data_IF_969541995946
#
_entry.id   IF_969541995946
#
_cell.length_a   1.000
_cell.length_b   1.000
_cell.length_c   1.000
_cell.angle_alpha   90.00
_cell.angle_beta   90.00
_cell.angle_gamma   90.00
#
_symmetry.space_group_name_H-M   'P 1'
#
loop_
_entity.id
_entity.type
_entity.pdbx_description
1 polymer ?
#
# COMPACT_ATOMS: atom_id res chain seq x y z
N UNK A 1 -15.35 -37.57 -5.49
CA UNK A 1 -14.79 -35.85 -5.22
C UNK A 1 -13.24 -35.52 -4.98
N UNK A 2 -12.60 -36.41 -4.58
CA UNK A 2 -11.23 -36.63 -4.23
C UNK A 2 -10.67 -37.20 -5.30
N UNK A 3 -10.74 -37.80 -5.92
CA UNK A 3 -10.18 -38.73 -7.09
C UNK A 3 -9.99 -37.09 -7.82
N UNK A 4 -10.50 -36.69 -8.25
CA UNK A 4 -10.46 -35.56 -9.14
C UNK A 4 -10.30 -34.34 -8.73
N UNK A 5 -9.92 -33.92 -7.30
CA UNK A 5 -9.02 -33.01 -6.87
C UNK A 5 -7.32 -33.63 -6.50
N UNK A 6 -7.22 -34.61 -6.46
CA UNK A 6 -5.40 -35.18 -6.76
C UNK A 6 -5.03 -35.42 -8.04
N UNK A 7 -6.11 -35.72 -8.93
CA UNK A 7 -6.03 -35.86 -10.68
C UNK A 7 -5.71 -34.78 -10.92
N UNK A 8 -6.17 -33.12 -10.36
CA UNK A 8 -5.92 -31.55 -10.81
C UNK A 8 -4.39 -31.95 -10.01
N UNK A 9 -4.46 -31.82 -8.76
CA UNK A 9 -2.81 -31.81 -8.03
C UNK A 9 -1.75 -32.10 -8.96
N UNK A 10 -1.78 -33.11 -9.66
CA UNK A 10 -0.92 -34.21 -9.99
C UNK A 10 -0.36 -33.82 -11.65
N UNK A 11 -1.83 -33.21 -12.27
CA UNK A 11 -1.59 -32.44 -13.43
C UNK A 11 -1.02 -31.28 -13.66
N UNK A 12 -1.33 -30.64 -12.54
CA UNK A 12 -0.68 -29.23 -12.55
C UNK A 12 0.40 -29.56 -12.03
N UNK A 13 1.06 -30.25 -10.68
CA UNK A 13 2.82 -30.41 -10.65
C UNK A 13 3.56 -30.65 -11.73
N UNK A 14 2.56 -31.48 -12.81
CA UNK A 14 3.55 -32.12 -14.03
C UNK A 14 3.47 -31.36 -14.97
N UNK A 15 2.99 -30.21 -15.17
CA UNK A 15 3.16 -29.11 -16.27
C UNK A 15 3.74 -27.92 -15.55
N UNK A 16 4.03 -27.78 -14.21
CA UNK A 16 4.96 -26.68 -13.79
C UNK A 16 6.35 -27.25 -13.85
N UNK A 17 6.13 -28.67 -13.71
CA UNK A 17 7.63 -29.36 -14.22
C UNK A 17 8.28 -28.91 -15.76
N UNK A 18 6.95 -29.54 -15.95
CA UNK A 18 7.32 -29.08 -18.04
C UNK A 18 7.91 -27.92 -18.25
N UNK A 19 7.52 -26.88 -17.70
CA UNK A 19 7.62 -25.55 -17.90
C UNK A 19 8.85 -24.78 -17.32
N UNK A 20 9.65 -26.16 -16.75
CA UNK A 20 10.62 -25.59 -15.68
C UNK A 20 10.29 -25.00 -14.53
N UNK A 21 9.59 -24.85 -14.08
CA UNK A 21 8.78 -24.83 -12.61
C UNK A 21 9.40 -25.24 -11.48
N UNK A 22 10.13 -25.22 -10.42
CA UNK A 22 10.31 -25.66 -9.49
C UNK A 22 8.81 -25.77 -8.43
N UNK A 23 8.23 -26.90 -7.63
CA UNK A 23 7.42 -27.16 -7.34
C UNK A 23 7.73 -28.01 -5.88
N UNK A 24 6.90 -27.95 -4.55
CA UNK A 24 7.34 -28.70 -3.66
C UNK A 24 5.79 -28.51 -2.78
N UNK A 25 5.80 -30.08 -2.46
CA UNK A 25 4.45 -30.09 -1.61
C UNK A 25 4.67 -30.44 -0.16
N UNK A 26 3.75 -30.57 0.41
CA UNK A 26 3.60 -31.18 1.74
C UNK A 26 3.00 -31.75 2.23
N UNK A 27 2.75 -32.83 2.70
CA UNK A 27 1.78 -33.94 2.63
C UNK A 27 1.11 -33.84 4.18
N UNK A 28 0.04 -33.91 4.76
CA UNK A 28 -0.72 -34.37 5.73
C UNK A 28 -1.18 -35.46 6.18
N UNK A 29 -1.33 -36.16 7.04
CA UNK A 29 -2.01 -37.79 7.06
C UNK A 29 -3.45 -37.40 7.27
N UNK A 30 -3.68 -36.32 8.11
CA UNK A 30 -4.91 -35.27 8.56
C UNK A 30 -5.16 -33.55 8.94
N UNK A 31 -5.55 -33.26 9.19
CA UNK A 31 -6.19 -31.88 9.41
C UNK A 31 -6.49 -32.11 10.55
N UNK A 32 -5.37 -31.91 11.95
CA UNK A 32 -5.69 -31.56 13.42
C UNK A 32 -5.22 -30.20 14.02
N UNK A 33 -5.19 -30.52 15.44
CA UNK A 33 -4.55 -29.19 16.07
C UNK A 33 -2.81 -29.68 15.98
N UNK A 34 -2.59 -30.86 16.11
CA UNK A 34 -1.39 -31.43 16.28
C UNK A 34 -0.91 -30.46 14.71
N UNK A 35 -1.27 -31.14 14.04
CA UNK A 35 -0.32 -31.45 12.16
C UNK A 35 -0.84 -30.09 12.04
N UNK A 36 -1.78 -28.97 12.47
CA UNK A 36 -1.91 -27.53 11.88
C UNK A 36 -0.66 -26.59 13.01
N UNK A 37 -0.46 -27.05 14.00
CA UNK A 37 0.48 -26.59 14.97
C UNK A 37 1.96 -26.71 14.30
N UNK A 38 2.57 -27.99 13.69
CA UNK A 38 3.18 -28.62 13.16
C UNK A 38 3.54 -27.67 11.77
N UNK A 39 2.49 -27.50 11.43
CA UNK A 39 2.76 -26.50 9.90
C UNK A 39 3.23 -25.29 10.25
N UNK A 40 2.29 -24.39 10.96
CA UNK A 40 2.80 -23.28 11.56
C UNK A 40 4.25 -23.14 12.01
N UNK A 41 4.65 -24.14 12.94
CA UNK A 41 6.25 -24.43 13.13
C UNK A 41 6.84 -23.82 12.04
N UNK A 42 6.75 -25.20 11.48
CA UNK A 42 7.77 -25.31 10.26
C UNK A 42 7.95 -23.88 9.24
N UNK A 43 6.98 -23.15 9.60
CA UNK A 43 6.83 -21.77 8.54
C UNK A 43 7.52 -20.89 9.33
N UNK A 44 7.76 -20.81 10.88
CA UNK A 44 7.79 -19.89 11.52
C UNK A 44 9.79 -19.85 11.34
N UNK A 45 10.27 -21.22 11.60
CA UNK A 45 11.05 -21.73 11.70
C UNK A 45 12.24 -21.16 10.25
N UNK A 46 11.34 -21.93 9.20
CA UNK A 46 12.33 -21.67 7.62
C UNK A 46 11.47 -20.20 7.52
N UNK A 47 10.89 -19.03 7.65
CA UNK A 47 11.50 -17.78 7.39
C UNK A 47 12.58 -17.86 8.31
N UNK A 48 12.77 -17.90 9.53
CA UNK A 48 13.95 -17.52 10.20
C UNK A 48 15.06 -18.40 9.28
N UNK A 49 15.30 -19.44 9.29
CA UNK A 49 16.40 -20.06 8.70
C UNK A 49 16.83 -19.46 7.26
N UNK A 50 15.76 -19.56 6.32
CA UNK A 50 15.85 -18.45 5.09
C UNK A 50 16.69 -16.63 5.20
N UNK A 51 16.14 -15.86 6.28
CA UNK A 51 16.20 -14.63 6.50
C UNK A 51 17.68 -15.02 6.81
N UNK A 52 18.27 -15.84 7.85
CA UNK A 52 19.48 -15.77 8.54
C UNK A 52 20.51 -15.88 6.65
N UNK A 53 19.87 -17.25 6.28
CA UNK A 53 20.73 -17.66 5.34
C UNK A 53 21.07 -16.48 4.01
N UNK A 54 20.19 -15.58 4.19
CA UNK A 54 20.37 -14.22 3.18
C UNK A 54 20.94 -12.92 3.83
N UNK A 55 20.94 -13.07 5.09
CA UNK A 55 21.60 -12.11 5.75
C UNK A 55 20.92 -10.87 6.22
N UNK A 56 19.83 -11.43 6.28
CA UNK A 56 18.67 -10.20 6.53
C UNK A 56 17.98 -10.80 8.00
N UNK A 57 17.14 -9.56 9.11
CA UNK A 57 16.64 -10.27 10.43
C UNK A 57 15.36 -10.19 10.01
N UNK A 58 14.88 -11.58 10.45
CA UNK A 58 13.71 -11.63 10.11
C UNK A 58 12.28 -10.91 11.01
N UNK A 59 12.92 -10.58 12.14
CA UNK A 59 11.93 -10.21 13.37
C UNK A 59 12.18 -8.62 13.28
N UNK A 60 12.56 -7.67 12.41
CA UNK A 60 12.32 -5.94 12.45
C UNK A 60 11.35 -5.89 11.22
N UNK A 61 11.12 -5.02 11.55
CA UNK A 61 10.06 -3.96 10.30
C UNK A 61 10.29 -2.84 9.96
N UNK A 62 11.46 -2.36 9.99
CA UNK A 62 11.60 -1.07 10.29
C UNK A 62 10.92 0.00 9.32
N UNK A 63 10.78 -0.54 7.55
CA UNK A 63 10.16 0.28 6.77
C UNK A 63 8.22 0.42 7.23
N UNK A 64 7.63 -0.57 8.37
CA UNK A 64 6.34 0.29 8.45
C UNK A 64 5.84 1.92 9.42
N UNK A 65 8.03 1.38 10.17
CA UNK A 65 7.63 3.10 11.11
C UNK A 65 7.50 4.01 10.06
N UNK A 66 8.76 4.14 9.22
CA UNK A 66 9.08 5.35 8.16
C UNK A 66 7.67 5.39 7.18
N UNK A 67 7.00 4.56 7.15
CA UNK A 67 5.56 4.54 6.04
C UNK A 67 4.57 5.30 7.23
N UNK A 68 4.68 5.09 8.59
CA UNK A 68 4.07 5.76 9.42
C UNK A 68 4.15 6.96 9.58
N UNK A 69 5.39 7.66 9.71
CA UNK A 69 6.32 9.00 9.83
C UNK A 69 5.73 9.66 8.51
N UNK A 70 6.20 9.01 7.29
CA UNK A 70 5.61 9.92 6.17
C UNK A 70 3.68 10.07 5.99
N UNK A 71 3.23 9.40 6.24
CA UNK A 71 1.90 9.30 6.51
C UNK A 71 1.57 10.42 7.52
N UNK A 72 2.04 10.36 8.66
CA UNK A 72 1.93 11.80 9.40
C UNK A 72 1.92 13.01 9.05
N UNK A 73 3.44 13.11 7.97
CA UNK A 73 3.63 14.19 7.46
C UNK A 73 2.78 14.75 5.89
N UNK A 74 1.82 13.51 5.74
CA UNK A 74 0.91 13.35 4.96
C UNK A 74 -0.19 14.21 5.68
N UNK A 75 -1.10 14.10 6.86
CA UNK A 75 -2.05 14.02 7.38
C UNK A 75 -1.36 15.81 7.74
N UNK A 76 -0.79 16.07 8.41
CA UNK A 76 -0.34 17.61 8.50
C UNK A 76 -0.12 18.46 7.41
N UNK A 77 0.49 18.17 6.23
CA UNK A 77 -0.13 18.94 4.88
C UNK A 77 -1.38 18.75 4.94
N UNK A 78 -2.30 17.62 4.78
CA UNK A 78 -3.74 18.03 4.84
C UNK A 78 -4.55 18.98 5.72
N UNK A 79 -3.98 19.03 6.70
CA UNK A 79 -4.47 19.45 7.77
C UNK A 79 -4.38 21.72 7.44
N UNK A 80 -2.86 21.55 7.12
CA UNK A 80 -2.56 22.62 6.83
C UNK A 80 -3.34 23.80 5.30
N UNK A 81 -3.05 22.31 4.30
CA UNK A 81 -3.98 22.86 3.42
C UNK A 81 -5.39 23.53 3.43
N UNK A 82 -6.08 22.71 4.22
CA UNK A 82 -7.76 22.91 4.28
C UNK A 82 -7.56 24.24 5.47
N UNK A 83 -6.57 24.30 6.33
CA UNK A 83 -6.74 25.81 7.17
C UNK A 83 -6.01 26.86 6.31
N UNK A 84 -4.97 26.57 5.32
CA UNK A 84 -5.20 28.22 4.43
C UNK A 84 -5.90 28.23 3.37
N UNK A 85 -6.72 27.14 2.77
CA UNK A 85 -7.86 27.42 1.96
C UNK A 85 -8.90 28.40 3.00
N UNK A 86 -9.16 27.71 3.99
CA UNK A 86 -10.29 28.44 4.95
C UNK A 86 -10.27 29.86 5.67
N UNK A 87 -8.85 29.87 5.24
CA UNK A 87 -8.21 31.70 5.78
C UNK A 87 -9.04 32.60 3.95
N UNK A 88 -8.74 32.05 3.15
CA UNK A 88 -8.61 32.83 2.09
C UNK A 88 -10.44 32.38 1.38
N UNK A 89 -11.53 32.53 1.76
CA UNK A 89 -12.42 31.86 1.26
C UNK A 89 -12.80 32.08 0.20
N UNK A 90 -12.39 33.26 -0.81
CA UNK A 90 -13.00 33.64 -1.85
C UNK A 90 -11.91 33.38 -2.84
N UNK A 91 -10.60 33.33 -2.71
CA UNK A 91 -9.55 32.36 -2.91
C UNK A 91 -9.12 31.05 -3.56
N UNK A 92 -9.37 31.36 -5.26
CA UNK A 92 -8.80 29.73 -5.83
C UNK A 92 -7.48 29.61 -6.02
N UNK A 93 -6.93 28.23 -5.48
CA UNK A 93 -5.59 27.85 -5.80
C UNK A 93 -5.51 27.04 -6.23
N UNK A 94 -4.46 27.28 -7.31
CA UNK A 94 -4.24 26.07 -7.88
C UNK A 94 -2.80 24.99 -7.34
N UNK A 95 -2.94 23.30 -7.34
CA UNK A 95 -1.84 22.83 -6.56
C UNK A 95 -0.66 23.63 -6.73
N UNK A 96 0.05 23.68 -7.57
CA UNK A 96 1.75 24.99 -7.67
C UNK A 96 1.55 25.80 -6.82
N UNK A 97 0.68 26.65 -6.94
CA UNK A 97 0.49 27.67 -5.98
C UNK A 97 0.39 27.68 -4.38
N UNK A 98 -0.27 26.40 -3.73
CA UNK A 98 -0.61 25.75 -2.71
C UNK A 98 0.54 25.16 -2.20
N UNK A 99 1.21 24.61 -3.18
CA UNK A 99 2.99 24.02 -2.98
C UNK A 99 3.74 25.12 -2.31
N UNK A 100 3.55 25.93 -3.72
CA UNK A 100 4.56 27.06 -3.29
C UNK A 100 4.88 28.15 -2.08
N UNK A 101 3.21 28.24 -1.80
CA UNK A 101 2.95 28.90 -0.66
C UNK A 101 3.41 28.31 0.87
N UNK A 102 2.52 26.81 0.77
CA UNK A 102 3.01 26.16 1.93
C UNK A 102 4.49 25.42 1.95
N UNK A 103 5.62 25.55 1.52
CA UNK A 103 6.93 25.53 1.14
C UNK A 103 7.38 24.65 -0.31
N UNK A 104 8.12 25.40 -0.67
CA UNK A 104 9.01 24.82 -2.08
C UNK A 104 9.70 23.11 -1.81
N UNK A 105 9.73 22.67 -0.64
CA UNK A 105 10.10 21.46 -0.77
C UNK A 105 8.86 20.47 -0.67
N UNK A 106 7.79 20.62 -0.42
CA UNK A 106 6.68 20.44 -0.79
C UNK A 106 6.31 19.51 -1.96
N UNK A 107 5.97 18.10 -2.26
CA UNK A 107 6.11 17.71 -4.01
C UNK A 107 4.28 17.97 -3.99
N UNK A 108 4.43 18.60 -4.79
CA UNK A 108 2.99 19.43 -5.73
C UNK A 108 2.40 18.22 -6.06
N UNK A 109 2.44 17.08 -6.47
CA UNK A 109 1.87 15.88 -6.76
C UNK A 109 0.94 15.58 -5.13
N UNK A 110 1.96 15.49 -4.35
CA UNK A 110 0.92 14.86 -3.02
C UNK A 110 0.03 16.07 -2.58
N UNK A 111 0.15 17.54 -3.05
CA UNK A 111 -0.65 18.45 -2.75
C UNK A 111 -1.80 18.17 -3.53
N UNK A 112 -1.70 18.23 -4.97
CA UNK A 112 -2.64 17.61 -5.82
C UNK A 112 -3.32 16.26 -5.01
N UNK A 113 -2.95 15.55 -5.23
CA UNK A 113 -3.63 14.15 -4.78
C UNK A 113 -4.77 14.94 -3.32
N UNK A 114 -4.61 15.39 -2.37
CA UNK A 114 -5.02 15.90 -1.34
C UNK A 114 -6.51 16.67 -1.31
N UNK A 115 -6.14 17.56 -2.61
CA UNK A 115 -6.55 18.61 -3.04
C UNK A 115 -8.37 17.69 -3.63
N UNK A 116 -7.89 16.58 -4.36
CA UNK A 116 -8.82 15.67 -5.20
C UNK A 116 -9.66 15.06 -3.89
N UNK A 117 -8.78 14.43 -2.84
CA UNK A 117 -9.06 13.90 -1.44
C UNK A 117 -10.33 14.31 -1.18
N UNK A 118 -9.71 15.79 -0.63
CA UNK A 118 -10.59 17.12 0.00
C UNK A 118 -12.18 17.09 -1.22
N UNK A 119 -11.84 17.69 -2.35
CA UNK A 119 -13.09 18.00 -3.07
C UNK A 119 -14.11 16.79 -3.02
N UNK A 120 -13.62 15.61 -3.31
CA UNK A 120 -14.57 13.96 -2.98
C UNK A 120 -15.07 13.98 -2.19
N UNK A 121 -14.99 14.79 -0.66
CA UNK A 121 -15.44 14.30 0.14
C UNK A 121 -16.05 15.83 0.49
N UNK A 122 -16.20 16.84 -0.65
CA UNK A 122 -17.07 17.67 -0.17
C UNK A 122 -16.66 18.60 0.79
N UNK A 123 -15.47 19.08 1.15
CA UNK A 123 -14.32 19.64 1.84
C UNK A 123 -13.89 20.98 1.28
N UNK A 124 -13.46 20.58 -0.13
CA UNK A 124 -13.43 21.83 -1.01
C UNK A 124 -14.29 21.84 -2.16
N UNK A 125 -14.47 23.07 -3.21
CA UNK A 125 -14.80 22.97 -4.09
C UNK A 125 -13.66 23.35 -5.19
N UNK A 126 -14.04 21.68 -6.35
CA UNK A 126 -12.87 21.85 -7.62
C UNK A 126 -13.50 22.47 -8.71
N UNK A 127 -12.74 23.53 -9.27
CA UNK A 127 -13.25 24.20 -10.70
C UNK A 127 -12.10 23.64 -11.71
N UNK A 128 -13.09 22.70 -12.77
CA UNK A 128 -11.74 22.16 -14.02
C UNK A 128 -11.08 23.05 -14.66
N UNK A 129 -10.39 23.17 -15.26
CA UNK A 129 -9.47 23.59 -16.47
C UNK A 129 -8.74 22.92 -17.58
N UNK A 130 -8.29 23.60 -18.71
CA UNK A 130 -8.03 22.81 -19.75
C UNK A 130 -7.42 21.13 -19.78
N UNK A 131 -6.33 21.23 -17.76
CA UNK A 131 -5.87 19.60 -18.20
C UNK A 131 -6.58 19.45 -16.33
N UNK A 132 -6.41 18.08 -15.87
CA UNK A 132 -6.38 17.96 -14.80
C UNK A 132 -5.93 18.31 -13.60
N UNK A 133 -4.08 18.72 -13.81
CA UNK A 133 -3.02 19.20 -13.05
C UNK A 133 -3.59 21.10 -13.18
N UNK A 134 -4.10 21.48 -13.77
CA UNK A 134 -4.46 22.73 -13.73
C UNK A 134 -5.50 23.62 -13.17
N UNK A 135 -6.26 22.82 -12.60
CA UNK A 135 -7.26 22.67 -11.57
C UNK A 135 -7.84 23.46 -10.27
N UNK A 136 -8.25 24.07 -10.25
CA UNK A 136 -8.46 25.32 -8.92
C UNK A 136 -9.33 24.80 -8.12
N UNK A 137 -9.08 24.75 -6.43
CA UNK A 137 -9.19 24.38 -5.37
C UNK A 137 -9.86 26.09 -4.59
N UNK A 138 -10.57 26.15 -3.73
CA UNK A 138 -11.22 26.71 -3.46
C UNK A 138 -12.38 25.95 -2.05
N UNK A 139 -12.38 26.84 -0.57
CA UNK A 139 -12.97 26.60 0.36
C UNK A 139 -14.55 26.27 0.27
N UNK A 140 -15.65 25.68 1.08
CA UNK A 140 -16.51 25.74 0.88
C UNK A 140 -16.78 26.13 2.26
#
# INVERSE_FOLDING_TARGET
>A
SGDFLHGFLLGTREALFQNGRASLTITLEEINTQTLGALIALFERTVGLYAFLVGINAYHQPGVESGKQAAGNVLELAVKIQHHLRSHPEQKFTATELADILQKTINTETVFQLLLRLAANGRVQKFEAKSPFSASFQAI
#
